data_IF_334198251367
#
_entry.id   IF_334198251367
#
_cell.length_a   1.000
_cell.length_b   1.000
_cell.length_c   1.000
_cell.angle_alpha   90.00
_cell.angle_beta   90.00
_cell.angle_gamma   90.00
#
_symmetry.space_group_name_H-M   'P 1'
#
loop_
_entity.id
_entity.type
_entity.pdbx_description
1 polymer ?
#
# COMPACT_ATOMS: atom_id res chain seq x y z
N UNK A 1 -17.58 34.90 -25.59
CA UNK A 1 -16.32 34.36 -24.86
C UNK A 1 -17.20 33.73 -23.42
N UNK A 2 -17.48 32.68 -23.55
CA UNK A 2 -18.22 31.73 -22.65
C UNK A 2 -17.10 32.23 -21.00
N UNK A 3 -17.44 32.61 -19.94
CA UNK A 3 -17.13 32.97 -18.88
C UNK A 3 -17.00 31.37 -18.32
N UNK A 4 -16.07 30.35 -18.12
CA UNK A 4 -15.51 29.19 -17.47
C UNK A 4 -16.70 29.84 -15.90
N UNK A 5 -17.45 29.70 -15.62
CA UNK A 5 -18.07 29.65 -14.36
C UNK A 5 -17.27 28.98 -13.58
N UNK A 6 -15.97 29.10 -12.97
CA UNK A 6 -15.51 28.35 -11.97
C UNK A 6 -16.18 28.24 -10.82
N UNK A 7 -16.29 27.40 -10.18
CA UNK A 7 -17.10 26.55 -9.36
C UNK A 7 -15.88 26.90 -8.02
N UNK A 8 -16.47 27.40 -7.18
CA UNK A 8 -15.85 28.59 -6.26
C UNK A 8 -15.62 27.36 -5.25
N UNK A 9 -14.30 27.64 -4.33
CA UNK A 9 -14.02 26.26 -3.46
C UNK A 9 -15.13 26.78 -2.41
N UNK A 10 -15.55 25.10 -2.41
CA UNK A 10 -16.15 24.84 -1.18
C UNK A 10 -15.99 24.35 0.19
N UNK A 11 -16.57 24.74 1.11
CA UNK A 11 -16.52 24.48 2.44
C UNK A 11 -16.77 22.92 2.71
N UNK A 12 -15.44 22.50 2.99
CA UNK A 12 -15.69 20.92 3.29
C UNK A 12 -16.28 20.46 4.62
N UNK A 13 -16.51 19.54 4.88
CA UNK A 13 -16.93 19.17 6.39
C UNK A 13 -17.44 17.30 5.76
N UNK A 14 -16.77 17.13 7.11
CA UNK A 14 -16.52 15.45 7.57
C UNK A 14 -16.92 15.29 8.92
N UNK A 15 -17.57 14.32 8.85
CA UNK A 15 -17.69 13.59 10.60
C UNK A 15 -16.82 12.70 10.76
N UNK A 16 -15.88 12.52 11.76
CA UNK A 16 -14.85 11.69 12.39
C UNK A 16 -15.40 11.53 13.56
N UNK A 17 -15.46 10.21 14.25
CA UNK A 17 -15.52 9.95 15.61
C UNK A 17 -16.84 10.65 16.20
N UNK A 18 -17.58 11.08 15.59
CA UNK A 18 -18.54 11.70 16.26
C UNK A 18 -18.45 13.27 15.90
N UNK A 19 -17.45 13.60 15.74
CA UNK A 19 -16.89 14.94 15.20
C UNK A 19 -17.45 15.52 14.10
N UNK A 20 -17.67 16.72 14.13
CA UNK A 20 -17.83 17.05 12.66
C UNK A 20 -16.33 18.32 12.40
N UNK A 21 -15.49 17.97 11.57
CA UNK A 21 -14.61 18.92 11.35
C UNK A 21 -15.16 19.65 9.96
N UNK A 22 -14.86 20.43 9.69
CA UNK A 22 -15.17 21.81 8.73
C UNK A 22 -13.95 22.86 8.53
N UNK A 23 -13.90 22.64 7.10
CA UNK A 23 -12.89 23.96 6.88
C UNK A 23 -13.37 24.71 5.62
N UNK A 24 -13.09 26.17 5.97
CA UNK A 24 -13.08 26.80 4.93
C UNK A 24 -12.05 27.14 3.76
N UNK A 25 -12.88 27.55 2.49
CA UNK A 25 -11.81 27.51 1.28
C UNK A 25 -10.31 28.46 2.02
N UNK A 26 -10.35 29.22 2.88
CA UNK A 26 -9.20 30.18 2.86
C UNK A 26 -8.62 29.09 4.24
N UNK A 27 -8.78 28.37 5.16
CA UNK A 27 -8.31 27.33 5.84
C UNK A 27 -7.66 26.32 5.23
N UNK A 28 -8.36 25.59 3.96
CA UNK A 28 -7.69 24.78 3.52
C UNK A 28 -6.79 25.49 2.44
N UNK A 29 -6.36 26.55 1.65
CA UNK A 29 -5.21 27.16 1.23
C UNK A 29 -4.41 27.14 2.15
N UNK A 30 -4.80 28.04 3.12
CA UNK A 30 -3.71 28.22 4.15
C UNK A 30 -3.00 26.72 4.79
N UNK A 31 -3.65 25.97 4.99
CA UNK A 31 -3.61 24.42 5.55
C UNK A 31 -2.61 23.79 4.58
N UNK A 32 -2.69 23.51 2.82
CA UNK A 32 -1.98 23.26 1.96
C UNK A 32 -0.61 23.96 1.72
N UNK A 33 -0.85 25.63 1.94
CA UNK A 33 0.93 25.91 2.19
C UNK A 33 1.88 25.43 2.87
N UNK A 34 1.43 25.42 4.22
CA UNK A 34 2.03 25.18 5.49
C UNK A 34 2.23 23.43 4.82
N UNK A 35 1.65 22.23 4.12
CA UNK A 35 2.39 21.01 3.98
C UNK A 35 2.90 21.48 3.07
N UNK A 36 2.86 21.82 1.67
CA UNK A 36 3.74 22.38 1.16
C UNK A 36 4.80 22.83 1.74
N UNK A 37 5.12 23.57 2.63
CA UNK A 37 6.11 24.40 3.01
C UNK A 37 7.27 23.54 3.15
N UNK A 38 6.21 22.54 4.14
CA UNK A 38 7.05 21.38 4.97
C UNK A 38 7.29 20.26 3.88
N UNK A 39 6.84 19.71 3.43
CA UNK A 39 7.62 19.01 1.64
C UNK A 39 8.59 19.18 1.11
N UNK A 40 8.50 20.88 0.49
CA UNK A 40 9.84 21.57 0.36
C UNK A 40 10.71 21.51 1.07
N UNK A 41 11.00 22.08 2.28
CA UNK A 41 11.68 21.82 3.26
C UNK A 41 13.04 20.41 2.96
N UNK A 42 11.96 18.98 3.10
CA UNK A 42 12.38 18.31 3.18
C UNK A 42 13.09 17.62 2.10
N UNK A 43 12.49 18.18 0.82
CA UNK A 43 13.34 17.57 -0.10
C UNK A 43 14.27 18.55 -0.64
N UNK A 44 14.61 19.44 0.19
CA UNK A 44 15.61 20.60 -0.23
C UNK A 44 16.86 19.86 1.22
N UNK A 45 16.79 19.16 1.90
CA UNK A 45 17.47 18.28 2.90
C UNK A 45 17.99 17.18 2.08
N UNK A 46 17.09 16.33 0.96
CA UNK A 46 17.55 15.05 0.36
C UNK A 46 19.12 15.06 0.10
N UNK A 47 19.77 14.10 0.75
CA UNK A 47 21.22 13.53 0.17
C UNK A 47 21.50 12.19 0.76
N UNK A 48 23.15 12.44 1.41
CA UNK A 48 23.58 11.27 1.51
C UNK A 48 23.29 10.16 2.12
N UNK A 49 22.39 11.00 3.07
CA UNK A 49 21.56 10.14 4.20
C UNK A 49 20.91 9.10 3.36
N UNK A 50 20.08 9.57 3.16
CA UNK A 50 19.08 8.67 2.52
C UNK A 50 19.44 7.71 1.26
N UNK A 51 20.32 8.11 0.11
CA UNK A 51 21.20 6.97 -0.45
C UNK A 51 21.78 6.05 0.58
N UNK A 52 22.30 6.31 1.57
CA UNK A 52 23.15 5.46 2.62
C UNK A 52 22.32 4.68 3.10
N UNK A 53 20.85 5.30 3.66
CA UNK A 53 19.99 4.08 4.22
C UNK A 53 19.75 2.95 3.08
N UNK A 54 18.92 3.41 2.17
CA UNK A 54 18.22 2.65 1.11
C UNK A 54 19.13 1.52 0.58
N UNK A 55 20.66 2.01 0.16
CA UNK A 55 21.49 1.15 -0.09
C UNK A 55 22.13 -0.38 1.28
N UNK A 56 22.04 0.08 2.50
CA UNK A 56 21.74 -0.45 3.75
C UNK A 56 20.67 -1.81 3.59
N UNK A 57 19.58 -1.32 3.41
CA UNK A 57 18.02 -1.88 3.54
C UNK A 57 18.60 -3.03 2.07
N UNK A 58 18.66 -2.41 1.24
CA UNK A 58 19.07 -3.54 0.34
C UNK A 58 20.78 -4.03 0.45
N UNK A 59 21.15 -4.38 0.89
CA UNK A 59 22.50 -5.01 1.59
C UNK A 59 21.86 -5.97 2.22
N UNK A 60 21.56 -5.49 3.50
CA UNK A 60 20.39 -6.50 4.24
C UNK A 60 18.90 -7.64 3.71
N UNK A 61 18.45 -6.96 2.65
CA UNK A 61 17.54 -7.92 2.33
C UNK A 61 18.21 -8.76 1.28
N UNK A 62 19.44 -8.37 0.30
CA UNK A 62 20.33 -9.47 -0.49
C UNK A 62 20.71 -10.67 0.59
N UNK A 63 21.35 -10.17 1.60
CA UNK A 63 22.22 -11.05 2.88
C UNK A 63 21.13 -11.87 3.32
N UNK A 64 19.63 -11.52 3.68
CA UNK A 64 18.64 -12.04 4.35
C UNK A 64 18.03 -13.24 3.35
N UNK A 65 18.03 -12.81 2.31
CA UNK A 65 17.56 -13.81 0.82
C UNK A 65 18.64 -15.12 0.63
N UNK A 66 20.27 -14.34 0.50
CA UNK A 66 20.87 -15.38 0.19
C UNK A 66 21.06 -16.47 1.82
N UNK A 67 21.01 -16.29 2.78
CA UNK A 67 21.33 -16.93 3.83
C UNK A 67 20.16 -18.02 3.86
N UNK A 68 18.51 -17.48 3.66
CA UNK A 68 17.16 -18.09 3.99
C UNK A 68 17.39 -18.88 3.25
N UNK A 69 17.71 -18.78 1.51
CA UNK A 69 17.56 -19.99 0.95
C UNK A 69 18.50 -21.31 1.09
N UNK A 70 20.48 -20.76 1.54
CA UNK A 70 21.14 -21.44 2.01
C UNK A 70 20.82 -22.48 3.12
N UNK A 71 19.95 -21.49 4.22
CA UNK A 71 19.51 -22.60 5.74
C UNK A 71 18.55 -23.44 5.21
N UNK A 72 17.57 -23.34 3.96
CA UNK A 72 16.58 -23.97 3.35
C UNK A 72 17.27 -25.24 3.10
N UNK A 73 18.32 -25.48 2.67
CA UNK A 73 18.95 -26.63 1.91
C UNK A 73 18.82 -27.93 3.09
N UNK A 74 18.95 -26.88 4.02
CA UNK A 74 19.35 -28.17 5.82
C UNK A 74 17.80 -27.97 5.85
N UNK A 75 16.80 -27.97 5.42
CA UNK A 75 15.55 -27.74 6.06
C UNK A 75 15.17 -28.98 6.89
N UNK A 76 15.46 -30.18 6.54
CA UNK A 76 14.96 -31.39 7.33
C UNK A 76 15.60 -31.34 8.76
N UNK A 77 16.28 -30.34 9.37
CA UNK A 77 16.47 -30.91 10.77
C UNK A 77 15.89 -28.50 11.13
N UNK A 78 15.10 -29.12 12.06
CA UNK A 78 13.97 -28.13 12.07
C UNK A 78 14.29 -26.43 12.51
N UNK A 79 15.62 -26.46 13.27
CA UNK A 79 16.29 -25.00 13.24
C UNK A 79 16.99 -24.66 11.77
N UNK A 80 17.17 -25.51 11.07
CA UNK A 80 17.86 -24.65 9.76
C UNK A 80 16.30 -24.35 9.16
N UNK A 81 15.35 -24.83 9.10
CA UNK A 81 14.11 -24.79 8.43
C UNK A 81 13.55 -23.29 9.21
N UNK A 82 13.27 -23.01 10.60
CA UNK A 82 13.06 -21.80 10.90
C UNK A 82 13.61 -20.89 10.52
N UNK A 83 15.02 -21.36 10.60
CA UNK A 83 15.53 -19.65 10.59
C UNK A 83 15.71 -19.37 9.20
N UNK A 84 15.76 -20.15 8.27
CA UNK A 84 15.70 -20.29 7.05
C UNK A 84 14.43 -19.45 5.97
N UNK A 85 13.67 -20.18 6.47
CA UNK A 85 12.03 -19.97 6.14
C UNK A 85 11.64 -18.00 7.11
N UNK A 86 12.19 -17.74 7.93
CA UNK A 86 12.21 -16.18 8.81
C UNK A 86 12.97 -15.47 7.98
N UNK A 87 13.93 -15.75 7.41
CA UNK A 87 14.99 -14.96 7.34
C UNK A 87 14.46 -14.58 5.48
N UNK A 88 14.21 -16.07 4.94
CA UNK A 88 13.86 -15.67 3.48
C UNK A 88 12.17 -14.93 3.90
N UNK A 89 11.46 -14.90 4.83
CA UNK A 89 10.36 -13.92 4.59
C UNK A 89 10.70 -12.87 5.19
N UNK A 90 11.26 -12.38 5.78
CA UNK A 90 11.88 -10.80 6.20
C UNK A 90 12.57 -10.45 4.87
N UNK A 91 13.40 -11.01 4.41
CA UNK A 91 13.91 -10.53 2.69
C UNK A 91 12.52 -10.35 1.64
N UNK A 92 11.55 -11.24 1.55
CA UNK A 92 10.56 -10.65 0.85
C UNK A 92 9.03 -9.48 1.05
N UNK A 93 9.41 -9.31 2.43
CA UNK A 93 8.81 -8.09 3.15
C UNK A 93 9.57 -7.07 2.62
N UNK A 94 11.27 -6.98 3.00
CA UNK A 94 11.65 -5.71 2.97
C UNK A 94 11.49 -5.42 1.21
N UNK A 95 11.67 -6.90 0.37
CA UNK A 95 11.62 -6.50 -1.08
C UNK A 95 11.17 -5.82 -1.71
N UNK A 96 9.12 -6.17 -1.14
CA UNK A 96 8.14 -5.93 -0.76
C UNK A 96 7.63 -4.30 -0.79
N UNK A 97 7.92 -4.12 0.58
CA UNK A 97 7.94 -3.00 1.56
C UNK A 97 8.39 -1.65 1.53
N UNK A 98 9.84 -1.77 2.11
CA UNK A 98 10.68 -1.23 2.34
C UNK A 98 11.76 -0.66 0.74
N UNK A 99 11.80 -1.42 0.13
CA UNK A 99 12.43 -1.24 -1.21
C UNK A 99 11.51 -0.92 -2.54
N UNK A 100 11.32 -1.87 -3.17
CA UNK A 100 10.09 -2.16 -4.48
C UNK A 100 9.37 -1.02 -4.35
N UNK A 101 8.35 -0.78 -3.41
CA UNK A 101 7.31 0.25 -3.42
C UNK A 101 7.77 1.57 -3.34
N UNK A 102 8.73 1.83 -2.21
CA UNK A 102 9.45 3.18 -2.10
C UNK A 102 10.21 3.43 -2.96
N UNK A 103 10.87 2.51 -4.02
CA UNK A 103 11.64 2.93 -5.16
C UNK A 103 10.96 2.66 -6.57
N UNK A 104 9.76 2.20 -6.50
CA UNK A 104 8.32 2.66 -7.43
C UNK A 104 7.74 3.82 -7.27
N UNK A 105 7.19 4.41 -5.99
CA UNK A 105 7.25 5.73 -6.00
C UNK A 105 8.29 7.07 -6.24
N UNK A 106 8.73 6.43 -7.18
CA UNK A 106 10.43 7.76 -7.50
C UNK A 106 10.67 8.21 -5.91
N UNK A 107 10.78 7.75 -4.81
CA UNK A 107 11.37 8.25 -3.95
C UNK A 107 13.28 8.43 -3.76
N UNK A 108 13.80 8.19 -4.98
CA UNK A 108 14.97 7.96 -5.31
C UNK A 108 15.75 8.58 -6.52
N UNK A 109 14.25 8.97 -7.52
CA UNK A 109 14.37 9.27 -9.05
C UNK A 109 15.24 10.76 -9.07
N UNK A 110 15.10 11.48 -7.67
CA UNK A 110 16.69 12.41 -7.97
C UNK A 110 17.43 12.41 -7.64
N UNK A 111 18.57 11.00 -7.67
CA UNK A 111 19.46 10.28 -7.35
C UNK A 111 19.97 10.83 -8.87
N UNK A 112 19.00 10.00 -9.54
CA UNK A 112 19.61 9.94 -11.07
C UNK A 112 20.44 8.42 -10.94
N UNK A 113 20.39 7.61 -9.65
CA UNK A 113 21.03 5.96 -9.74
C UNK A 113 19.95 5.79 -10.54
N UNK A 114 20.37 4.68 -12.15
CA UNK A 114 19.53 3.69 -12.24
C UNK A 114 19.09 2.15 -11.43
N UNK A 115 19.55 2.14 -10.66
CA UNK A 115 19.70 0.65 -9.72
C UNK A 115 18.13 1.41 -8.61
N UNK A 116 18.08 2.42 -8.40
CA UNK A 116 16.94 2.98 -7.79
C UNK A 116 15.97 4.05 -8.27
N UNK A 117 16.07 4.17 -10.02
CA UNK A 117 15.00 4.37 -10.46
C UNK A 117 13.74 4.02 -10.63
N UNK A 118 12.50 4.71 -10.45
CA UNK A 118 11.37 3.90 -10.45
C UNK A 118 10.81 3.19 -11.54
N UNK A 119 10.98 3.92 -12.71
CA UNK A 119 10.42 3.67 -14.27
C UNK A 119 11.52 2.05 -14.28
N UNK A 120 12.73 1.74 -14.06
CA UNK A 120 13.28 0.75 -14.15
C UNK A 120 13.20 -0.55 -13.45
N UNK A 121 12.79 0.11 -11.95
CA UNK A 121 12.68 -1.20 -11.02
C UNK A 121 11.79 -2.23 -10.89
N UNK A 122 12.18 -3.56 -10.68
CA UNK A 122 11.40 -4.76 -10.86
C UNK A 122 11.23 -5.41 -9.65
N UNK A 123 10.26 -5.38 -8.77
CA UNK A 123 10.37 -6.25 -7.20
C UNK A 123 9.79 -7.80 -7.57
N UNK A 124 10.35 -8.43 -6.54
CA UNK A 124 9.52 -9.54 -6.00
C UNK A 124 8.00 -10.33 -5.66
N UNK A 125 6.99 -9.67 -6.68
CA UNK A 125 6.03 -9.83 -6.57
C UNK A 125 5.06 -10.07 -8.29
N UNK A 126 3.76 -10.94 -7.73
CA UNK A 126 3.19 -11.20 -9.18
C UNK A 126 3.17 -10.05 -9.91
N UNK A 127 2.69 -8.80 -9.49
CA UNK A 127 2.36 -7.68 -10.08
C UNK A 127 3.40 -6.84 -10.52
N UNK A 128 3.55 -6.63 -11.71
CA UNK A 128 4.26 -6.21 -12.79
C UNK A 128 4.62 -4.48 -12.64
N UNK A 129 5.77 -4.09 -12.74
CA UNK A 129 5.81 -2.57 -11.91
C UNK A 129 5.42 -1.98 -12.86
N UNK A 130 5.16 -1.97 -13.58
CA UNK A 130 3.89 -0.65 -14.37
C UNK A 130 3.12 -0.57 -14.57
N UNK A 131 2.60 -1.81 -14.59
CA UNK A 131 0.99 -1.69 -13.88
C UNK A 131 0.47 -1.31 -12.26
N UNK A 132 1.49 -1.58 -11.77
CA UNK A 132 1.37 -1.30 -10.08
C UNK A 132 1.79 0.57 -10.02
N UNK A 133 2.29 0.96 -10.98
CA UNK A 133 2.45 2.62 -10.49
C UNK A 133 1.27 3.05 -11.20
N UNK A 134 0.79 2.36 -12.50
CA UNK A 134 -0.67 2.85 -12.80
C UNK A 134 -1.70 2.46 -11.65
N UNK A 135 -1.88 1.52 -11.27
CA UNK A 135 -3.35 1.19 -10.47
C UNK A 135 -2.68 1.66 -9.23
N UNK A 136 -1.76 2.25 -8.25
CA UNK A 136 -1.09 2.56 -6.88
C UNK A 136 -0.68 3.90 -7.24
N UNK A 137 0.09 4.49 -8.11
CA UNK A 137 0.87 5.95 -7.99
C UNK A 137 0.06 6.72 -8.24
N UNK A 138 -0.54 6.20 -9.93
CA UNK A 138 -1.89 7.29 -10.28
C UNK A 138 -3.35 7.30 -9.82
N UNK A 139 -4.17 6.11 -9.74
CA UNK A 139 -5.21 5.63 -9.29
C UNK A 139 -5.74 5.87 -8.06
N UNK A 140 -4.91 5.26 -7.00
CA UNK A 140 -4.89 5.14 -5.31
C UNK A 140 -4.61 6.51 -5.22
N UNK A 141 -3.36 6.95 -5.17
CA UNK A 141 -2.61 7.76 -4.68
C UNK A 141 -3.38 9.76 -4.89
N UNK A 142 -3.71 9.42 -6.08
CA UNK A 142 -5.34 10.75 -6.80
C UNK A 142 -6.50 10.92 -6.28
N UNK A 143 -6.69 9.62 -6.19
CA UNK A 143 -8.27 9.23 -5.75
C UNK A 143 -8.44 8.25 -4.51
N UNK A 144 -7.86 8.67 -3.24
CA UNK A 144 -7.50 7.66 -2.00
C UNK A 144 -8.73 7.95 -1.71
N UNK A 145 -9.64 6.44 -0.93
CA UNK A 145 -10.39 6.34 -0.88
C UNK A 145 -12.16 7.30 -1.31
N UNK A 146 -11.74 7.63 -2.36
CA UNK A 146 -12.85 8.07 -3.03
C UNK A 146 -13.85 7.01 -3.78
N UNK A 147 -14.99 6.59 -3.35
CA UNK A 147 -16.08 5.74 -3.74
C UNK A 147 -16.57 5.88 -5.33
N UNK A 148 -15.80 4.53 -5.96
CA UNK A 148 -16.04 4.32 -7.07
C UNK A 148 -15.36 5.30 -8.61
N UNK A 149 -13.71 5.67 -7.67
CA UNK A 149 -12.43 6.51 -8.58
C UNK A 149 -11.35 5.14 -7.76
N UNK A 150 -11.49 4.80 -6.67
CA UNK A 150 -10.38 4.51 -5.67
C UNK A 150 -10.90 2.64 -6.17
N UNK A 151 -10.06 1.95 -6.24
CA UNK A 151 -10.56 0.36 -6.93
C UNK A 151 -9.35 -0.07 -5.50
N UNK A 152 -8.77 0.51 -4.27
CA UNK A 152 -8.34 -0.18 -3.90
C UNK A 152 -9.81 -0.03 -2.74
N UNK A 153 -10.61 0.90 -2.50
CA UNK A 153 -11.89 0.60 -1.79
C UNK A 153 -12.69 -0.65 -2.18
N UNK A 154 -11.57 -2.10 -1.46
CA UNK A 154 -12.35 -3.35 -1.78
C UNK A 154 -11.55 -4.28 -2.34
N UNK A 155 -10.85 -3.71 -3.43
CA UNK A 155 -9.97 -4.68 -4.69
C UNK A 155 -11.06 -4.86 -5.68
N UNK A 156 -12.21 -4.59 -5.65
CA UNK A 156 -13.06 -4.79 -6.27
C UNK A 156 -14.01 -6.03 -6.02
N UNK A 157 -13.50 -6.86 -5.08
CA UNK A 157 -14.01 -8.13 -4.48
C UNK A 157 -14.62 -8.09 -2.79
N UNK A 158 -14.47 -6.98 -1.86
CA UNK A 158 -14.57 -6.79 -0.82
C UNK A 158 -15.57 -5.05 -1.13
N UNK A 159 -16.60 -5.70 -0.01
CA UNK A 159 -17.45 -4.67 0.24
C UNK A 159 -16.50 -3.72 1.50
N UNK A 160 -16.35 -2.31 1.32
CA UNK A 160 -15.37 -1.94 2.22
C UNK A 160 -16.39 -0.31 2.41
N UNK A 161 -17.38 0.02 2.04
CA UNK A 161 -17.71 1.33 2.52
C UNK A 161 -19.62 1.13 1.94
N UNK A 162 -20.50 1.60 3.16
CA UNK A 162 -21.88 1.89 2.90
C UNK A 162 -22.63 2.32 1.73
N UNK A 163 -21.51 3.40 0.67
CA UNK A 163 -22.14 3.83 -0.16
C UNK A 163 -22.06 3.13 -1.55
N UNK A 164 -21.46 1.85 -0.92
CA UNK A 164 -21.41 0.37 -2.19
C UNK A 164 -22.72 -0.42 -1.71
N UNK A 165 -23.75 -0.40 -2.89
CA UNK A 165 -24.76 -0.72 -2.60
C UNK A 165 -24.72 -2.21 -2.47
N UNK A 166 -25.07 -3.08 -1.43
CA UNK A 166 -25.42 -4.30 -1.08
C UNK A 166 -25.89 -4.97 -1.85
N UNK A 167 -25.42 -6.56 -2.14
CA UNK A 167 -25.56 -7.72 -3.13
C UNK A 167 -25.44 -9.09 -2.16
N UNK A 168 -26.32 -10.17 -2.62
CA UNK A 168 -25.68 -11.22 -1.80
C UNK A 168 -24.82 -12.46 -2.10
N UNK A 169 -24.04 -11.82 -2.81
CA UNK A 169 -22.35 -11.76 -3.05
C UNK A 169 -21.33 -11.23 -2.04
N UNK A 170 -21.80 -10.60 -1.33
CA UNK A 170 -21.22 -9.93 -0.09
C UNK A 170 -21.05 -10.56 1.42
N UNK A 171 -22.32 -11.49 1.07
CA UNK A 171 -22.10 -12.73 2.63
C UNK A 171 -20.84 -13.16 2.19
N UNK A 172 -20.11 -13.45 1.43
CA UNK A 172 -18.50 -13.88 1.17
C UNK A 172 -17.63 -13.00 1.81
N UNK A 173 -17.90 -11.99 2.25
CA UNK A 173 -16.86 -10.76 2.60
C UNK A 173 -15.75 -11.41 3.16
N UNK A 174 -16.08 -11.69 4.39
CA UNK A 174 -15.06 -12.73 5.17
C UNK A 174 -14.19 -13.53 5.10
N UNK A 175 -14.44 -14.19 4.01
CA UNK A 175 -13.63 -15.67 2.76
C UNK A 175 -13.19 -15.06 2.33
N UNK A 176 -13.64 -14.14 1.31
CA UNK A 176 -13.15 -13.41 0.02
C UNK A 176 -11.84 -12.24 0.79
N UNK A 177 -12.27 -11.68 2.19
CA UNK A 177 -10.62 -11.41 2.81
C UNK A 177 -9.90 -11.58 2.96
N UNK A 178 -10.31 -13.28 4.02
CA UNK A 178 -9.07 -14.32 4.20
C UNK A 178 -8.19 -14.52 2.95
N UNK A 179 -8.86 -14.84 1.73
CA UNK A 179 -8.47 -15.45 0.79
C UNK A 179 -7.63 -14.68 -0.04
N UNK A 180 -8.15 -13.29 -0.20
CA UNK A 180 -6.96 -11.86 -0.51
C UNK A 180 -5.97 -11.81 0.41
N UNK A 181 -6.13 -12.21 1.34
CA UNK A 181 -4.64 -12.11 2.65
C UNK A 181 -3.83 -12.43 2.50
N UNK A 182 -4.16 -13.96 2.52
CA UNK A 182 -3.58 -15.12 2.16
C UNK A 182 -2.78 -15.44 0.65
N UNK A 183 -3.44 -14.53 -0.43
CA UNK A 183 -3.33 -14.25 -1.75
C UNK A 183 -2.68 -13.03 -2.27
N UNK A 184 -2.45 -12.63 -1.48
CA UNK A 184 -2.51 -10.63 -1.49
C UNK A 184 -1.81 -10.46 -2.39
N UNK A 185 -0.11 -10.98 -3.06
CA UNK A 185 0.36 -10.58 -4.16
C UNK A 185 -0.56 -10.79 -5.39
N UNK A 186 -1.18 -11.63 -5.71
CA UNK A 186 -1.84 -11.92 -6.63
C UNK A 186 -2.98 -10.97 -7.06
N UNK A 187 -4.01 -10.96 -5.98
CA UNK A 187 -4.80 -10.40 -5.92
C UNK A 187 -4.54 -8.52 -6.11
N UNK A 188 -3.51 -8.14 -5.68
CA UNK A 188 -2.82 -7.12 -6.43
C UNK A 188 -2.11 -6.84 -7.70
N UNK A 189 -2.02 -7.96 -7.97
CA UNK A 189 -1.90 -8.42 -9.70
C UNK A 189 -2.97 -8.53 -10.85
N UNK A 190 -3.68 -8.88 -10.01
CA UNK A 190 -5.57 -8.63 -10.73
C UNK A 190 -6.24 -7.30 -10.98
N UNK A 191 -5.71 -6.94 -9.65
CA UNK A 191 -6.51 -5.57 -9.33
C UNK A 191 -6.67 -4.10 -10.75
N UNK A 192 -5.41 -4.44 -11.57
CA UNK A 192 -5.93 -3.77 -12.76
C UNK A 192 -6.88 -4.18 -14.12
N UNK A 193 -7.11 -5.68 -13.64
CA UNK A 193 -8.01 -6.33 -14.56
C UNK A 193 -9.62 -5.76 -14.72
N UNK A 194 -10.22 -4.67 -13.63
CA UNK A 194 -10.90 -3.82 -13.60
C UNK A 194 -12.42 -5.07 -13.85
N UNK A 195 -12.33 -6.08 -12.87
CA UNK A 195 -13.03 -7.29 -12.57
C UNK A 195 -14.39 -6.91 -12.04
N UNK A 196 -14.74 -5.81 -11.59
CA UNK A 196 -16.17 -5.22 -11.36
C UNK A 196 -16.72 -4.69 -13.03
N UNK A 197 -15.84 -3.94 -13.74
CA UNK A 197 -16.35 -3.59 -14.86
C UNK A 197 -16.37 -4.94 -16.44
N UNK A 198 -15.86 -5.80 -15.96
CA UNK A 198 -15.58 -6.97 -17.03
C UNK A 198 -16.87 -7.69 -16.27
N UNK A 199 -17.67 -7.51 -14.90
CA UNK A 199 -18.75 -8.13 -14.12
C UNK A 199 -19.52 -7.18 -14.57
N UNK A 200 -19.88 -6.13 -14.97
CA UNK A 200 -20.82 -5.19 -15.30
C UNK A 200 -21.10 -5.13 -16.72
N UNK A 201 -20.18 -5.75 -17.62
CA UNK A 201 -20.16 -6.18 -19.09
C UNK A 201 -19.99 -4.57 -19.69
N UNK A 202 -19.08 -3.91 -19.29
CA UNK A 202 -18.56 -2.81 -19.63
C UNK A 202 -17.26 -3.26 -20.44
N UNK A 203 -16.51 -4.07 -20.22
CA UNK A 203 -15.68 -4.38 -20.76
C UNK A 203 -15.34 -5.70 -21.21
N UNK A 204 -14.63 -6.40 -21.59
CA UNK A 204 -14.35 -7.82 -21.95
C UNK A 204 -13.27 -7.93 -21.30
N UNK A 205 -12.65 -9.43 -20.82
CA UNK A 205 -11.43 -10.02 -20.67
C UNK A 205 -10.53 -9.66 -21.73
N UNK A 206 -10.92 -9.95 -22.94
CA UNK A 206 -9.71 -9.54 -24.20
C UNK A 206 -9.38 -8.55 -24.76
N UNK A 207 -10.16 -7.59 -23.63
CA UNK A 207 -9.76 -5.55 -23.44
C UNK A 207 -8.57 -6.17 -22.65
N UNK A 208 -8.10 -6.91 -21.67
CA UNK A 208 -7.05 -6.67 -20.72
C UNK A 208 -6.00 -7.75 -21.10
N UNK A 209 -6.02 -8.46 -22.36
CA UNK A 209 -5.39 -9.76 -22.53
C UNK A 209 -3.63 -9.45 -23.08
N UNK A 210 -3.39 -7.91 -22.74
CA UNK A 210 -1.77 -7.32 -22.79
C UNK A 210 -1.55 -7.64 -21.31
N UNK A 211 -2.13 -6.95 -20.35
CA UNK A 211 -2.01 -6.79 -18.72
C UNK A 211 -1.71 -8.16 -18.42
N UNK A 212 -2.76 -9.01 -18.95
CA UNK A 212 -2.64 -10.70 -18.47
C UNK A 212 -1.61 -11.31 -18.40
N UNK A 213 -1.25 -11.59 -19.66
CA UNK A 213 0.43 -11.94 -20.64
C UNK A 213 1.12 -11.22 -20.04
N UNK A 214 1.61 -9.81 -19.54
CA UNK A 214 2.22 -9.29 -18.56
C UNK A 214 2.66 -9.93 -17.10
N UNK A 215 1.05 -10.24 -16.53
CA UNK A 215 1.32 -10.85 -15.30
C UNK A 215 1.70 -12.24 -14.99
N UNK A 216 0.99 -13.12 -16.37
CA UNK A 216 1.36 -14.55 -16.61
C UNK A 216 2.99 -14.64 -16.48
N UNK A 217 3.37 -13.42 -17.80
CA UNK A 217 4.86 -13.85 -17.69
C UNK A 217 5.85 -13.83 -16.45
N UNK A 218 5.83 -13.05 -15.86
CA UNK A 218 6.48 -12.76 -14.40
C UNK A 218 5.96 -13.95 -13.20
N UNK A 219 4.04 -14.18 -13.37
CA UNK A 219 3.86 -14.99 -12.07
C UNK A 219 4.77 -16.09 -12.51
N UNK A 220 4.62 -17.04 -13.57
CA UNK A 220 5.68 -18.11 -14.15
C UNK A 220 7.23 -17.45 -14.09
N UNK A 221 7.44 -16.99 -14.47
CA UNK A 221 8.84 -16.95 -14.33
C UNK A 221 9.26 -17.43 -12.30
N UNK A 222 8.48 -16.36 -11.70
CA UNK A 222 8.50 -16.22 -10.03
C UNK A 222 8.26 -17.93 -9.60
N UNK A 223 7.22 -18.54 -10.29
CA UNK A 223 6.62 -19.58 -9.60
C UNK A 223 7.46 -21.10 -10.26
N UNK A 224 8.01 -20.70 -10.97
CA UNK A 224 9.16 -21.61 -11.19
C UNK A 224 10.53 -21.40 -10.98
N UNK A 225 11.08 -20.26 -10.59
CA UNK A 225 12.07 -20.03 -9.75
C UNK A 225 11.64 -20.62 -8.03
N UNK A 226 10.71 -20.40 -7.61
CA UNK A 226 10.84 -20.48 -6.43
C UNK A 226 9.97 -22.06 -5.85
N UNK A 227 9.13 -22.58 -6.68
CA UNK A 227 8.53 -23.80 -6.52
C UNK A 227 9.37 -24.89 -7.14
N UNK A 228 9.77 -24.64 -8.44
CA UNK A 228 10.76 -25.58 -9.18
C UNK A 228 12.05 -25.58 -8.87
N UNK A 229 12.73 -24.42 -9.31
CA UNK A 229 13.82 -24.52 -9.75
C UNK A 229 15.19 -24.78 -8.31
N UNK A 230 14.49 -23.93 -7.43
CA UNK A 230 15.27 -24.38 -5.88
C UNK A 230 14.41 -25.24 -5.47
N UNK A 231 13.43 -26.29 -5.56
CA UNK A 231 13.52 -27.07 -5.00
C UNK A 231 14.32 -28.37 -5.55
N UNK A 232 14.15 -28.27 -6.51
CA UNK A 232 15.04 -29.35 -7.32
C UNK A 232 16.17 -29.31 -7.45
N UNK A 233 17.12 -28.20 -7.33
CA UNK A 233 18.43 -27.83 -6.71
C UNK A 233 18.64 -28.26 -5.66
N UNK A 234 17.49 -28.94 -4.39
CA UNK A 234 17.98 -29.16 -3.43
C UNK A 234 17.72 -30.93 -3.57
N UNK A 235 17.26 -30.99 -4.14
CA UNK A 235 17.16 -32.81 -4.62
C UNK A 235 16.54 -33.28 -3.27
N UNK A 236 16.87 -34.39 -2.75
CA UNK A 236 16.17 -34.88 -1.43
C UNK A 236 14.97 -34.39 -0.71
N UNK A 237 16.00 -32.58 -0.61
CA UNK A 237 15.44 -31.50 0.55
C UNK A 237 14.37 -30.89 -0.60
N UNK A 238 14.25 -31.54 -1.63
CA UNK A 238 12.90 -30.55 -1.99
C UNK A 238 11.87 -30.33 -1.42
N UNK A 239 11.10 -31.05 -0.69
CA UNK A 239 10.01 -30.87 -0.15
C UNK A 239 9.77 -29.67 1.14
N UNK A 240 11.10 -29.58 2.03
CA UNK A 240 11.73 -27.99 2.90
C UNK A 240 11.65 -27.36 2.47
N UNK A 241 12.41 -27.04 1.21
CA UNK A 241 12.76 -25.95 0.69
C UNK A 241 11.13 -25.51 -0.17
N UNK A 242 10.42 -25.81 -1.05
CA UNK A 242 9.60 -25.65 -1.12
C UNK A 242 8.55 -25.43 -0.13
N UNK A 243 8.65 -25.77 0.73
CA UNK A 243 7.57 -25.59 1.75
C UNK A 243 8.21 -23.87 3.09
N UNK A 244 8.90 -24.19 2.77
CA UNK A 244 9.60 -22.87 2.96
C UNK A 244 9.80 -21.36 2.11
N UNK A 245 9.87 -21.51 0.93
CA UNK A 245 9.23 -20.75 0.00
C UNK A 245 7.43 -20.61 -0.11
N UNK A 246 7.46 -21.19 0.26
CA UNK A 246 5.42 -21.31 0.43
C UNK A 246 5.24 -20.12 1.42
N UNK A 247 5.64 -20.85 2.73
CA UNK A 247 5.91 -20.18 4.00
C UNK A 247 6.37 -18.57 4.02
N UNK A 248 7.10 -18.44 3.42
CA UNK A 248 8.00 -17.27 3.23
C UNK A 248 7.22 -16.16 2.36
N UNK A 249 6.43 -16.80 1.45
CA UNK A 249 5.76 -15.73 0.40
C UNK A 249 4.42 -15.76 1.10
N UNK A 250 3.71 -16.63 1.55
CA UNK A 250 2.72 -16.51 3.10
C UNK A 250 2.62 -15.58 3.64
N UNK A 251 3.95 -15.59 4.37
CA UNK A 251 4.02 -14.27 5.58
C UNK A 251 4.41 -12.96 5.28
N UNK A 252 4.99 -12.87 3.90
CA UNK A 252 4.55 -11.61 3.13
C UNK A 252 3.04 -11.28 2.83
N UNK A 253 2.33 -12.09 2.45
CA UNK A 253 1.07 -12.02 2.17
C UNK A 253 0.31 -11.22 3.25
N UNK A 254 0.38 -12.15 4.40
CA UNK A 254 -0.36 -11.78 4.96
C UNK A 254 0.34 -10.37 5.97
N UNK A 255 1.54 -10.18 5.98
CA UNK A 255 1.69 -8.77 6.39
C UNK A 255 1.89 -7.80 5.87
N UNK A 256 1.97 -7.90 4.40
CA UNK A 256 1.86 -6.82 3.61
C UNK A 256 0.25 -6.26 3.48
N UNK A 257 -1.07 -7.42 3.29
CA UNK A 257 -2.52 -7.21 3.75
C UNK A 257 -2.94 -6.53 5.08
N UNK A 258 -2.02 -6.99 6.23
CA UNK A 258 -2.42 -6.10 7.23
C UNK A 258 -1.94 -4.71 7.54
N UNK A 259 -0.83 -4.82 7.12
CA UNK A 259 -0.40 -2.94 7.04
C UNK A 259 -1.12 -2.27 5.86
N UNK A 260 -1.55 -2.87 5.00
CA UNK A 260 -2.02 -1.78 3.80
C UNK A 260 -3.53 -1.81 3.96
N UNK A 261 -4.31 -2.39 4.57
CA UNK A 261 -5.28 -2.42 5.16
C UNK A 261 -5.81 -1.26 6.29
N UNK A 262 -4.99 -1.50 7.66
CA UNK A 262 -4.94 -0.98 8.31
C UNK A 262 -4.48 0.48 8.28
N UNK A 263 -3.89 0.89 6.68
CA UNK A 263 -4.16 2.30 6.38
C UNK A 263 -4.78 2.90 6.06
N UNK A 264 -5.62 1.93 5.44
CA UNK A 264 -6.94 2.48 4.26
C UNK A 264 -8.40 2.60 5.43
N UNK A 265 -9.06 1.39 5.95
CA UNK A 265 -9.72 1.09 6.75
C UNK A 265 -9.89 0.56 8.00
N UNK A 266 -9.08 1.25 8.45
CA UNK A 266 -10.13 1.26 9.95
C UNK A 266 -10.84 1.99 10.63
N UNK A 267 -11.22 1.76 11.89
CA UNK A 267 -11.93 2.98 12.38
C UNK A 267 -11.73 4.32 12.39
N UNK A 268 -12.31 5.02 12.08
CA UNK A 268 -12.35 6.48 12.08
C UNK A 268 -11.67 7.24 10.58
N UNK A 269 -11.20 6.10 9.75
CA UNK A 269 -11.01 6.47 8.38
C UNK A 269 -12.15 6.78 7.72
N UNK A 270 -12.38 7.83 6.53
CA UNK A 270 -13.05 8.26 6.33
C UNK A 270 -13.26 7.67 4.41
N UNK A 271 -14.35 7.26 4.10
CA UNK A 271 -14.49 7.54 2.04
C UNK A 271 -15.17 8.74 1.96
N UNK A 272 -14.96 8.99 0.69
CA UNK A 272 -15.48 10.12 -0.20
C UNK A 272 -16.25 9.73 -1.29
N UNK A 273 -16.88 10.67 -1.76
CA UNK A 273 -17.91 10.62 -3.08
C UNK A 273 -17.61 11.72 -3.83
N UNK A 274 -17.52 11.45 -5.42
CA UNK A 274 -16.94 12.11 -6.35
C UNK A 274 -17.74 13.40 -6.47
N UNK A 275 -18.90 13.62 -5.88
CA UNK A 275 -19.15 15.01 -5.70
C UNK A 275 -18.67 15.75 -4.49
N UNK A 276 -17.94 15.34 -3.32
CA UNK A 276 -17.47 15.96 -2.59
C UNK A 276 -16.20 16.46 -2.96
N UNK A 277 -15.52 15.53 -3.98
CA UNK A 277 -13.98 15.73 -4.71
C UNK A 277 -13.76 16.60 -5.82
N UNK A 278 -14.86 16.95 -6.78
CA UNK A 278 -15.13 17.26 -8.23
C UNK A 278 -14.00 18.54 -8.58
N UNK A 279 -13.84 19.46 -7.72
CA UNK A 279 -13.42 20.87 -7.62
C UNK A 279 -12.30 20.90 -6.16
N UNK A 280 -11.78 19.95 -6.07
CA UNK A 280 -11.32 19.82 -4.55
C UNK A 280 -9.61 20.75 -4.95
N UNK A 281 -9.76 21.68 -3.99
CA UNK A 281 -8.03 22.55 -4.05
C UNK A 281 -6.77 21.27 -3.37
N UNK A 282 -5.52 21.74 -3.65
CA UNK A 282 -4.45 21.27 -2.82
C UNK A 282 -4.70 20.64 -1.53
N UNK A 283 -5.40 22.10 -0.74
CA UNK A 283 -5.63 22.09 0.72
C UNK A 283 -6.23 20.95 0.71
N UNK A 284 -7.72 20.99 0.02
CA UNK A 284 -8.87 19.91 0.35
C UNK A 284 -8.33 18.34 -0.22
N UNK A 285 -7.55 17.99 -0.94
CA UNK A 285 -6.90 17.30 -1.35
C UNK A 285 -6.02 16.36 0.28
N UNK A 286 -5.11 17.33 0.24
CA UNK A 286 -4.43 17.13 1.87
C UNK A 286 -5.20 16.62 2.94
N UNK A 287 -6.34 17.35 3.18
CA UNK A 287 -7.74 16.92 4.33
C UNK A 287 -7.63 15.46 3.81
N UNK A 288 -8.35 15.37 2.49
CA UNK A 288 -8.81 13.95 2.21
C UNK A 288 -7.79 12.75 2.87
N UNK A 289 -6.86 12.98 1.98
CA UNK A 289 -5.56 12.40 2.53
C UNK A 289 -5.38 11.72 3.54
N UNK A 290 -5.62 12.82 4.78
CA UNK A 290 -5.35 13.23 6.34
C UNK A 290 -6.40 11.71 6.50
N UNK A 291 -7.82 11.93 6.69
CA UNK A 291 -8.96 11.78 6.93
C UNK A 291 -9.40 10.56 6.28
N UNK A 292 -8.77 9.60 4.96
CA UNK A 292 -8.59 8.56 4.71
C UNK A 292 -7.40 7.58 4.73
N UNK A 293 -7.12 8.10 5.60
CA UNK A 293 -5.30 7.02 5.87
C UNK A 293 -5.23 7.42 7.56
N UNK A 294 -4.85 6.39 8.09
CA UNK A 294 -4.12 6.01 9.30
C UNK A 294 -2.85 5.27 10.05
N UNK A 295 -2.20 5.87 10.78
CA UNK A 295 -0.81 5.18 11.19
C UNK A 295 -1.48 3.97 11.82
N UNK A 296 0.11 3.37 12.45
CA UNK A 296 0.65 2.61 12.99
C UNK A 296 1.51 2.68 13.95
N UNK A 297 1.00 2.80 15.07
CA UNK A 297 2.23 3.21 16.21
C UNK A 297 2.97 1.61 16.75
N UNK A 298 4.52 1.78 16.36
CA UNK A 298 4.93 0.74 16.94
C UNK A 298 6.70 1.36 17.10
N UNK A 299 7.84 0.29 16.83
CA UNK A 299 9.22 1.02 17.11
C UNK A 299 9.89 0.70 15.79
N UNK A 300 11.13 0.98 15.70
CA UNK A 300 12.01 1.20 13.89
C UNK A 300 11.94 -0.25 13.53
N UNK A 301 12.02 -0.95 13.80
CA UNK A 301 11.86 -1.88 13.26
C UNK A 301 10.68 -2.61 12.51
N UNK A 302 9.53 -2.31 13.45
CA UNK A 302 8.08 -2.74 12.65
C UNK A 302 7.71 -1.58 11.73
N UNK A 303 8.43 -0.21 11.29
CA UNK A 303 8.31 0.73 10.49
C UNK A 303 9.35 0.41 9.04
N UNK A 304 10.41 0.16 9.68
CA UNK A 304 10.89 -0.62 8.70
C UNK A 304 10.59 -2.06 7.93
N UNK A 305 10.14 -2.95 8.76
CA UNK A 305 9.79 -3.86 8.09
C UNK A 305 7.91 -3.53 7.44
N UNK A 306 7.37 -2.59 7.50
CA UNK A 306 6.31 -1.95 7.25
C UNK A 306 6.94 -1.26 5.92
N UNK A 307 7.88 -1.18 5.61
CA UNK A 307 7.71 -0.43 4.26
C UNK A 307 8.10 1.26 4.48
N UNK A 308 8.08 1.56 6.31
CA UNK A 308 7.26 2.91 6.52
C UNK A 308 5.85 3.18 6.78
N UNK A 309 5.15 2.15 5.67
CA UNK A 309 3.94 2.22 5.85
C UNK A 309 2.92 2.46 6.93
N UNK A 310 3.66 2.15 8.47
CA UNK A 310 2.78 2.41 9.55
C UNK A 310 2.88 4.21 9.60
N UNK A 311 3.04 4.91 8.67
CA UNK A 311 3.33 6.63 8.22
C UNK A 311 1.97 6.73 7.25
N UNK A 312 1.03 6.05 6.99
CA UNK A 312 0.00 5.85 5.90
C UNK A 312 -0.13 7.02 5.79
N UNK A 313 -0.50 7.99 6.03
CA UNK A 313 -0.78 9.56 6.89
C UNK A 313 0.73 10.30 5.27
N UNK A 314 1.10 10.26 6.36
CA UNK A 314 2.90 10.91 5.52
C UNK A 314 2.55 10.40 4.17
N UNK A 315 3.20 8.99 4.26
CA UNK A 315 2.87 8.75 2.84
C UNK A 315 1.82 9.25 1.54
N UNK A 316 0.58 9.14 2.18
CA UNK A 316 -0.16 9.87 0.97
C UNK A 316 -0.40 11.51 0.71
N UNK A 317 0.31 11.81 1.76
CA UNK A 317 0.50 13.74 1.89
C UNK A 317 2.19 13.67 0.69
N UNK A 318 2.49 12.70 0.86
CA UNK A 318 4.02 12.92 -0.01
C UNK A 318 5.00 11.37 -0.02
N UNK A 319 3.98 11.07 -0.97
CA UNK A 319 4.64 9.21 -1.70
C UNK A 319 6.20 9.42 -2.35
N UNK A 320 6.51 11.01 -2.94
CA UNK A 320 7.51 10.63 -3.36
C UNK A 320 8.72 11.08 -2.66
N UNK A 321 8.52 11.39 -1.06
CA UNK A 321 9.59 11.53 -0.43
C UNK A 321 10.44 9.91 0.24
N UNK A 322 11.34 9.38 0.10
CA UNK A 322 11.73 8.26 1.22
C UNK A 322 11.32 8.46 2.44
N UNK A 323 10.58 7.04 2.65
CA UNK A 323 9.64 6.96 3.16
C UNK A 323 10.36 6.87 4.94
N UNK A 324 11.61 6.68 5.00
CA UNK A 324 12.27 6.47 5.89
C UNK A 324 12.49 8.22 6.94
N UNK A 325 11.53 9.08 5.90
CA UNK A 325 12.12 10.34 6.51
C UNK A 325 10.17 10.38 7.34
N UNK A 326 9.25 9.62 7.27
CA UNK A 326 7.95 10.01 7.65
C UNK A 326 7.78 9.83 9.29
N UNK A 327 8.88 8.74 9.63
CA UNK A 327 8.85 9.42 10.98
C UNK A 327 9.24 10.29 11.75
N UNK A 328 10.26 11.33 10.89
CA UNK A 328 10.47 12.52 11.33
C UNK A 328 9.51 13.66 10.81
N UNK A 329 8.72 13.12 9.88
CA UNK A 329 7.72 14.22 9.36
C UNK A 329 6.58 13.94 10.05
N UNK A 330 6.04 12.82 10.94
CA UNK A 330 4.67 12.88 11.38
C UNK A 330 4.51 13.42 12.51
N UNK A 331 5.70 13.88 13.03
CA UNK A 331 4.81 14.95 14.76
C UNK A 331 4.67 16.31 13.97
N UNK A 332 5.59 16.84 12.81
CA UNK A 332 5.21 18.44 12.11
C UNK A 332 4.08 18.56 11.82
N UNK A 333 3.40 17.11 10.93
CA UNK A 333 2.14 16.66 10.25
C UNK A 333 0.68 16.67 11.19
N UNK A 334 1.19 16.05 12.34
CA UNK A 334 0.17 15.91 13.34
C UNK A 334 0.40 17.33 14.16
N UNK A 335 1.00 18.29 14.24
CA UNK A 335 1.04 19.53 14.48
C UNK A 335 -0.19 20.85 13.90
N UNK A 336 0.19 20.36 12.64
CA UNK A 336 -0.59 21.10 11.51
C UNK A 336 -1.77 20.75 12.03
N UNK A 337 -2.10 19.47 11.40
CA UNK A 337 -3.66 19.29 11.91
C UNK A 337 -4.27 19.71 13.14
N UNK A 338 -3.45 19.39 14.36
CA UNK A 338 -3.90 19.95 15.72
C UNK A 338 -4.06 21.43 15.15
N UNK A 339 -3.24 22.72 14.67
CA UNK A 339 -3.83 23.95 14.41
C UNK A 339 -5.18 24.22 13.88
N UNK A 340 -5.20 22.98 12.79
CA UNK A 340 -6.63 23.32 12.07
C UNK A 340 -7.76 22.54 12.45
N UNK A 341 -7.43 21.59 14.07
CA UNK A 341 -8.51 21.00 14.42
C UNK A 341 -8.97 19.86 13.51
N UNK A 342 -7.70 19.37 12.69
CA UNK A 342 -8.03 17.83 11.88
C UNK A 342 -7.70 16.78 12.71
N UNK A 343 -8.46 15.67 13.07
CA UNK A 343 -8.32 14.13 13.62
C UNK A 343 -7.14 14.18 12.94
N UNK A 344 -6.21 13.34 13.75
CA UNK A 344 -4.45 12.52 13.51
C UNK A 344 -4.97 10.97 13.71
N UNK A 345 -5.50 10.23 12.85
CA UNK A 345 -5.31 9.04 13.11
C UNK A 345 -4.42 7.89 13.33
N UNK A 346 -4.15 7.63 14.44
CA UNK A 346 -2.92 6.47 14.72
C UNK A 346 -3.33 5.64 15.28
N UNK A 347 -2.58 4.39 15.52
CA UNK A 347 -3.24 3.21 16.79
C UNK A 347 -2.01 1.79 16.75
N UNK A 348 -2.02 0.78 17.60
CA UNK A 348 -1.33 -0.24 17.55
C UNK A 348 -2.20 -1.27 15.81
N UNK A 349 -1.10 -1.70 15.78
CA UNK A 349 -1.61 -2.99 14.37
C UNK A 349 -2.97 -3.66 14.66
N UNK A 350 -2.65 -4.03 16.12
CA UNK A 350 -3.59 -5.38 16.25
C UNK A 350 -4.97 -4.61 16.68
N UNK A 351 -5.01 -3.36 17.11
CA UNK A 351 -6.50 -2.86 17.16
C UNK A 351 -6.66 -2.12 15.79
N UNK A 352 -6.39 -1.63 15.23
CA UNK A 352 -6.12 -1.18 13.63
C UNK A 352 -7.18 -2.55 12.91
N UNK A 353 -6.47 -3.62 13.16
CA UNK A 353 -6.70 -4.54 12.31
C UNK A 353 -7.99 -5.17 12.63
N UNK A 354 -8.54 -5.26 14.00
CA UNK A 354 -9.19 -5.83 14.83
C UNK A 354 -10.77 -4.62 14.23
N UNK A 355 -10.24 -3.66 14.28
CA UNK A 355 -11.34 -2.80 13.67
C UNK A 355 -11.78 -3.09 12.00
N UNK A 356 -10.89 -3.28 11.18
CA UNK A 356 -10.88 -3.78 9.72
C UNK A 356 -11.86 -4.86 9.68
N UNK A 357 -11.56 -5.76 10.19
CA UNK A 357 -12.16 -7.02 10.37
C UNK A 357 -13.53 -7.24 10.75
N UNK A 358 -13.55 -6.17 11.91
CA UNK A 358 -15.41 -5.62 12.66
C UNK A 358 -16.00 -4.88 11.01
N UNK A 359 -15.31 -3.96 10.65
CA UNK A 359 -15.67 -3.68 9.13
C UNK A 359 -16.14 -4.31 8.21
N UNK A 360 -15.24 -5.82 7.70
CA UNK A 360 -16.03 -6.76 6.25
C UNK A 360 -16.41 -7.42 6.59
N UNK A 361 -16.80 -7.93 8.24
CA UNK A 361 -18.14 -9.02 8.49
C UNK A 361 -18.97 -7.92 9.03
N UNK A 362 -18.93 -6.49 9.43
CA UNK A 362 -20.26 -5.75 9.74
C UNK A 362 -20.98 -5.69 8.14
N UNK A 363 -20.39 -5.30 7.09
CA UNK A 363 -20.63 -4.95 6.17
C UNK A 363 -21.08 -6.10 4.74
N UNK A 364 -20.74 -7.07 5.23
CA UNK A 364 -20.70 -8.32 4.64
C UNK A 364 -22.70 -8.84 5.18
N UNK A 365 -23.19 -8.49 5.67
CA UNK A 365 -24.79 -7.73 6.13
C UNK A 365 -25.45 -6.97 5.17
N UNK A 366 -26.62 -6.71 5.34
CA UNK A 366 -27.38 -5.40 4.21
C UNK A 366 -27.22 -4.69 5.32
#
# INVERSE_FOLDING_TARGET
MTTAIGTQPQTISKTVAGKTVTMSPEQADAFGRELDALKERIIADLGECDTTYIRRIIKAQRGLEVAGRALLFGGIFPPFWLAGTAMLGLSKILDNMEIGHNVMHGQYDWTGDPALSSKNFEWDTACPADQWRHSHNFMHHTYTNIVGMDRDVGYGILRMSEDQKWRPYFLGNPVYAFLLMVLFQYGVALHELETERITAGEISIADKRDILEGIWRKTKRQTLKDYAAFPLLAGPFAPWVFAGNMTANLMRNVWSYMIIFCGHFPEDVQEFSIEETKAETRGQWYFRQILGSANLTGGRLFHILSGNLSFQIEHHLFPDIPAHRHAEIAPEVQDICRRYGIPYNKGPLLRQFGTVVRKIVRLALP
#
